data_IF_927356879748
#
_entry.id   IF_927356879748
#
_cell.length_a   1.000
_cell.length_b   1.000
_cell.length_c   1.000
_cell.angle_alpha   90.00
_cell.angle_beta   90.00
_cell.angle_gamma   90.00
#
_symmetry.space_group_name_H-M   'P 1'
#
loop_
_entity.id
_entity.type
_entity.pdbx_description
1 polymer ?
#
# COMPACT_ATOMS: atom_id res chain seq x y z
N UNK A 1 13.65 -10.95 -5.72
CA UNK A 1 13.34 -10.06 -4.85
C UNK A 1 11.58 -10.26 -5.11
N UNK A 2 10.92 -9.79 -3.92
CA UNK A 2 9.52 -10.05 -4.03
C UNK A 2 8.90 -8.28 -3.68
N UNK A 3 8.01 -8.07 -4.86
CA UNK A 3 7.20 -6.94 -4.54
C UNK A 3 6.10 -7.26 -4.80
N UNK A 4 5.24 -7.01 -3.28
CA UNK A 4 3.63 -6.83 -3.57
C UNK A 4 3.05 -5.52 -2.90
N UNK A 5 1.90 -5.58 -3.77
CA UNK A 5 1.28 -4.23 -3.98
C UNK A 5 0.40 -4.54 -3.44
N UNK A 6 -0.38 -4.13 -2.49
CA UNK A 6 -1.71 -3.78 -1.95
C UNK A 6 -2.20 -2.58 -1.75
N UNK A 7 -3.80 -2.45 -2.43
CA UNK A 7 -4.18 -1.04 -2.42
C UNK A 7 -4.91 -0.89 -0.75
N UNK A 8 -5.50 -0.08 -0.46
CA UNK A 8 -6.10 0.35 0.51
C UNK A 8 -6.84 1.43 0.94
N UNK A 9 -8.15 1.64 1.31
CA UNK A 9 -8.78 2.83 1.83
C UNK A 9 -8.32 3.68 2.55
N UNK A 10 -8.55 4.74 2.06
CA UNK A 10 -7.54 6.05 2.72
C UNK A 10 -8.93 6.43 3.82
N UNK A 11 -8.44 6.83 4.80
CA UNK A 11 -8.96 7.10 5.90
C UNK A 11 -9.41 8.53 5.99
N UNK A 12 -8.60 9.26 5.38
CA UNK A 12 -8.66 10.75 5.14
C UNK A 12 -9.98 11.14 4.01
N UNK A 13 -10.70 10.34 3.36
CA UNK A 13 -11.45 10.73 2.36
C UNK A 13 -12.54 8.88 2.07
N UNK A 14 -14.04 9.07 2.09
CA UNK A 14 -14.99 7.84 1.81
C UNK A 14 -14.20 7.07 0.40
N UNK A 15 -13.90 7.57 -0.54
CA UNK A 15 -13.65 7.10 -1.88
C UNK A 15 -12.55 7.13 -2.05
N UNK A 16 -11.24 7.44 -1.23
CA UNK A 16 -9.78 7.41 -1.58
C UNK A 16 -9.43 5.83 -1.49
N UNK A 17 -8.68 5.60 -2.52
CA UNK A 17 -7.75 4.48 -2.57
C UNK A 17 -6.01 4.70 -2.64
N UNK A 18 -5.07 4.33 -1.29
CA UNK A 18 -3.83 4.44 -1.31
C UNK A 18 -2.79 3.17 -2.07
N UNK A 19 -2.31 3.53 -2.12
CA UNK A 19 -1.30 2.24 -2.56
C UNK A 19 -0.17 2.16 -1.96
N UNK A 20 0.33 1.04 -1.27
CA UNK A 20 1.23 0.36 -0.74
C UNK A 20 2.06 -1.04 -1.24
N UNK A 21 3.45 -0.25 -1.72
CA UNK A 21 4.41 -0.97 -1.81
C UNK A 21 4.90 -2.45 -1.23
N UNK A 22 5.09 -3.40 -0.92
CA UNK A 22 6.23 -4.03 0.34
C UNK A 22 6.96 -4.51 -0.51
N UNK A 23 8.50 -4.19 -0.50
CA UNK A 23 9.63 -5.22 -0.91
C UNK A 23 10.14 -5.43 -0.26
N UNK A 24 10.29 -7.02 -0.30
CA UNK A 24 11.16 -7.90 0.66
C UNK A 24 12.31 -8.10 0.07
N UNK A 25 13.57 -7.98 0.66
CA UNK A 25 14.73 -8.00 0.14
C UNK A 25 15.69 -9.03 1.45
N UNK A 26 15.67 -10.15 1.29
CA UNK A 26 16.26 -10.91 2.54
C UNK A 26 15.36 -10.70 3.65
N UNK A 27 16.21 -10.22 4.68
CA UNK A 27 15.53 -10.31 5.92
C UNK A 27 14.85 -8.75 6.01
N UNK A 28 15.13 -7.93 4.94
CA UNK A 28 15.37 -6.42 5.08
C UNK A 28 13.55 -6.33 4.54
N UNK A 29 12.47 -5.23 5.31
CA UNK A 29 10.71 -5.15 4.85
C UNK A 29 11.24 -3.85 4.02
N UNK A 30 11.27 -3.21 3.29
CA UNK A 30 10.79 -1.76 3.09
C UNK A 30 9.04 -1.78 2.57
N UNK A 31 8.98 -0.60 2.89
CA UNK A 31 7.48 -0.27 2.34
C UNK A 31 7.22 0.99 2.20
N UNK A 32 6.78 1.44 1.16
CA UNK A 32 6.35 2.66 0.22
C UNK A 32 4.87 2.83 0.14
N UNK A 33 4.29 4.26 0.63
CA UNK A 33 3.12 4.26 0.58
C UNK A 33 3.30 5.30 -0.26
N UNK A 34 2.33 4.99 -1.48
CA UNK A 34 1.62 6.28 -2.21
C UNK A 34 0.48 7.12 -1.97
N UNK A 35 0.37 8.28 -2.22
CA UNK A 35 -0.81 9.17 -1.72
C UNK A 35 -1.81 8.94 -2.26
N UNK A 36 -2.79 9.13 -1.61
CA UNK A 36 -4.16 9.14 -1.99
C UNK A 36 -4.65 9.24 -3.40
N UNK A 37 -5.38 8.58 -3.95
CA UNK A 37 -5.53 9.10 -5.34
C UNK A 37 -6.56 10.43 -5.59
N UNK A 38 -7.68 10.10 -4.79
CA UNK A 38 -8.81 11.33 -4.45
C UNK A 38 -7.94 12.20 -4.14
N UNK A 39 -7.56 12.06 -2.73
CA UNK A 39 -8.00 13.71 -1.68
C UNK A 39 -5.87 13.73 -1.60
N UNK A 40 -5.13 13.08 -2.42
CA UNK A 40 -3.91 13.70 -3.04
C UNK A 40 -3.24 13.67 -1.25
N UNK A 41 -3.80 13.35 -0.87
CA UNK A 41 -3.15 12.94 1.07
C UNK A 41 -1.98 12.36 1.15
N UNK A 42 -0.58 12.41 1.49
CA UNK A 42 0.30 11.86 1.97
C UNK A 42 -0.42 10.89 3.10
N UNK A 43 -0.59 9.27 3.21
CA UNK A 43 -0.84 8.64 4.45
C UNK A 43 0.02 9.28 5.55
N UNK A 44 -1.22 10.34 6.33
CA UNK A 44 -0.44 10.55 8.08
C UNK A 44 -0.54 9.42 8.67
N UNK A 45 0.81 8.48 9.16
CA UNK A 45 1.02 7.97 10.41
C UNK A 45 -0.11 7.44 11.20
N UNK A 46 -1.18 6.60 10.56
CA UNK A 46 -1.51 5.41 11.14
C UNK A 46 -0.83 4.32 11.31
N UNK A 47 -0.82 2.77 11.74
CA UNK A 47 0.06 1.86 11.49
C UNK A 47 -0.26 1.07 10.30
N UNK A 48 0.33 0.48 9.54
CA UNK A 48 -0.13 -0.63 8.40
C UNK A 48 -1.12 -1.35 8.79
N UNK A 49 -1.27 -1.69 9.91
CA UNK A 49 -2.17 -3.04 10.48
C UNK A 49 -3.66 -2.03 10.64
N UNK A 50 -3.77 -0.56 10.92
CA UNK A 50 -5.24 0.12 10.68
C UNK A 50 -5.46 0.53 9.88
N UNK A 51 -5.34 -0.16 8.41
CA UNK A 51 -5.70 -0.03 7.19
C UNK A 51 -6.42 -1.46 6.72
N UNK A 52 -7.85 -0.87 6.35
CA UNK A 52 -8.62 -2.27 5.54
C UNK A 52 -8.36 -2.02 4.44
N UNK A 53 -7.47 -3.16 3.70
CA UNK A 53 -7.35 -3.75 2.57
C UNK A 53 -7.91 -3.70 1.83
N UNK A 54 -8.40 -2.50 0.57
CA UNK A 54 -9.43 -3.18 -0.41
C UNK A 54 -8.77 -4.30 -0.82
N UNK A 55 -10.05 -5.44 -0.50
CA UNK A 55 -9.68 -7.14 -1.33
C UNK A 55 -9.76 -7.77 -2.06
N UNK A 56 -8.47 -7.40 -2.72
CA UNK A 56 -7.94 -7.54 -4.32
C UNK A 56 -6.39 -7.39 -4.46
N UNK A 57 -5.71 -8.65 -3.70
CA UNK A 57 -4.36 -9.08 -3.32
C UNK A 57 -3.99 -9.05 -5.25
N UNK A 58 -3.54 -8.05 -5.81
CA UNK A 58 -3.34 -8.11 -7.38
C UNK A 58 -1.61 -8.64 -6.85
N UNK A 59 -1.06 -9.89 -6.51
CA UNK A 59 -0.13 -10.34 -6.57
C UNK A 59 0.65 -10.10 -7.61
N UNK A 60 0.83 -9.14 -8.67
CA UNK A 60 2.09 -9.12 -8.93
C UNK A 60 3.67 -9.44 -9.18
N UNK A 61 3.36 -10.35 -9.33
CA UNK A 61 5.01 -11.21 -9.37
C UNK A 61 5.75 -10.38 -10.99
N UNK A 62 6.23 -9.28 -10.48
CA UNK A 62 7.46 -9.56 -11.35
C UNK A 62 8.67 -10.46 -11.17
N UNK A 63 8.43 -11.10 -12.07
CA UNK A 63 10.04 -11.89 -12.03
C UNK A 63 10.66 -11.29 -13.88
N UNK A 64 11.77 -11.01 -13.37
CA UNK A 64 13.04 -10.41 -14.90
C UNK A 64 14.13 -10.95 -13.85
#
# INVERSE_FOLDING_TARGET
MAIKITNYHCNACENGILMVKKKEVGRRIDLKFEDCNVCKKPFGLKRVGDLKPVSNELKSRIDE
#
